data_IF_429537910187
#
_entry.id   IF_429537910187
#
_cell.length_a   1.000
_cell.length_b   1.000
_cell.length_c   1.000
_cell.angle_alpha   90.00
_cell.angle_beta   90.00
_cell.angle_gamma   90.00
#
_symmetry.space_group_name_H-M   'P 1'
#
loop_
_entity.id
_entity.type
_entity.pdbx_description
1 polymer ?
#
# COMPACT_ATOMS: atom_id res chain seq x y z
N UNK A 1 75.18 -45.11 57.42
CA UNK A 1 73.77 -44.25 57.71
C UNK A 1 73.43 -43.20 57.24
N UNK A 2 73.95 -42.12 57.30
CA UNK A 2 73.99 -40.65 57.39
C UNK A 2 74.07 -40.52 55.66
N UNK A 3 75.14 -40.75 55.06
CA UNK A 3 75.70 -40.66 53.56
C UNK A 3 74.50 -40.89 52.73
N UNK A 4 74.01 -42.23 53.42
CA UNK A 4 72.82 -42.99 52.33
C UNK A 4 71.11 -41.60 52.25
N UNK A 5 71.48 -41.24 53.61
CA UNK A 5 69.99 -40.21 53.66
C UNK A 5 70.43 -38.99 52.88
N UNK A 6 71.13 -38.61 52.98
CA UNK A 6 71.58 -37.57 52.11
C UNK A 6 71.35 -37.75 50.45
N UNK A 7 72.14 -39.19 49.93
CA UNK A 7 72.13 -39.35 48.68
C UNK A 7 70.03 -39.30 48.26
N UNK A 8 69.50 -40.26 49.11
CA UNK A 8 68.11 -40.53 48.95
C UNK A 8 67.45 -39.18 48.91
N UNK A 9 67.74 -37.75 49.76
CA UNK A 9 67.20 -36.60 49.87
C UNK A 9 67.66 -35.54 48.36
N UNK A 10 68.93 -36.07 48.14
CA UNK A 10 69.22 -35.41 46.74
C UNK A 10 68.86 -36.13 45.34
N UNK A 11 68.28 -37.27 45.51
CA UNK A 11 67.62 -37.93 44.57
C UNK A 11 65.86 -37.44 44.53
N UNK A 12 65.49 -37.24 45.29
CA UNK A 12 63.94 -37.03 45.57
C UNK A 12 63.72 -35.75 45.14
N UNK A 13 64.94 -34.47 45.62
CA UNK A 13 64.97 -32.87 45.32
C UNK A 13 65.11 -33.36 43.46
N UNK A 14 66.04 -34.22 43.11
CA UNK A 14 66.28 -33.78 41.93
C UNK A 14 65.26 -34.48 40.69
N UNK A 15 64.30 -35.74 41.56
CA UNK A 15 63.39 -36.12 40.86
C UNK A 15 61.91 -35.29 41.25
N UNK A 16 61.28 -34.42 42.09
CA UNK A 16 60.67 -33.21 41.97
C UNK A 16 61.35 -32.22 41.14
N UNK A 17 62.08 -31.73 40.81
CA UNK A 17 62.53 -30.38 39.72
C UNK A 17 62.02 -31.44 38.90
N UNK A 18 62.45 -32.59 38.70
CA UNK A 18 62.40 -33.16 37.07
C UNK A 18 60.70 -33.00 36.74
N UNK A 19 59.34 -33.85 37.61
CA UNK A 19 58.60 -33.55 37.80
C UNK A 19 57.94 -32.77 37.63
N UNK A 20 58.73 -31.55 38.03
CA UNK A 20 57.82 -29.77 38.31
C UNK A 20 58.23 -29.46 36.48
N UNK A 21 59.10 -29.41 36.18
CA UNK A 21 59.66 -29.13 34.99
C UNK A 21 58.41 -29.63 33.82
N UNK A 22 57.99 -30.89 33.74
CA UNK A 22 56.87 -31.53 33.57
C UNK A 22 55.50 -31.23 33.45
N UNK A 23 55.34 -30.10 34.39
CA UNK A 23 54.38 -29.16 34.79
C UNK A 23 54.69 -28.30 33.80
N UNK A 24 53.91 -27.92 32.81
CA UNK A 24 54.01 -26.40 32.50
C UNK A 24 52.05 -26.21 32.71
N UNK A 25 52.11 -24.96 33.20
CA UNK A 25 51.14 -24.26 34.04
C UNK A 25 50.34 -23.95 32.63
N UNK A 26 48.71 -24.09 33.25
CA UNK A 26 47.45 -23.89 31.66
C UNK A 26 48.38 -22.19 30.90
N UNK A 27 48.21 -21.16 32.11
CA UNK A 27 49.02 -20.03 31.70
C UNK A 27 50.46 -20.23 30.89
N UNK A 28 50.96 -20.83 30.68
CA UNK A 28 52.40 -21.28 29.77
C UNK A 28 51.55 -21.99 28.80
N UNK A 29 51.39 -22.97 28.34
CA UNK A 29 50.15 -23.57 27.84
C UNK A 29 49.09 -22.54 26.67
N UNK A 30 48.97 -21.66 27.47
CA UNK A 30 48.29 -20.42 26.48
C UNK A 30 48.87 -19.48 26.05
N UNK A 31 50.28 -19.44 26.85
CA UNK A 31 51.39 -18.20 25.99
C UNK A 31 51.99 -18.95 25.05
N UNK A 32 52.17 -19.85 24.88
CA UNK A 32 52.38 -21.03 23.48
C UNK A 32 51.60 -21.26 22.85
N UNK A 33 50.26 -21.32 22.70
CA UNK A 33 49.67 -21.92 22.02
C UNK A 33 49.83 -20.48 21.25
N UNK A 34 50.87 -20.76 19.67
CA UNK A 34 50.41 -19.38 18.97
C UNK A 34 49.31 -19.40 18.54
N UNK A 35 48.26 -18.08 17.96
CA UNK A 35 47.21 -18.05 17.65
C UNK A 35 47.65 -18.84 15.68
N UNK A 36 46.41 -19.39 15.34
CA UNK A 36 46.53 -20.45 14.36
C UNK A 36 46.54 -18.96 13.11
N UNK A 37 47.47 -18.95 12.18
CA UNK A 37 48.16 -18.02 11.48
C UNK A 37 46.46 -17.63 10.42
N UNK A 38 46.26 -16.39 10.65
CA UNK A 38 44.78 -15.81 10.03
C UNK A 38 44.88 -16.70 8.03
N UNK A 39 43.77 -17.48 8.19
CA UNK A 39 43.52 -18.25 6.48
C UNK A 39 42.85 -16.99 5.80
N UNK A 40 43.41 -17.60 4.88
CA UNK A 40 42.69 -16.75 3.74
C UNK A 40 41.13 -16.51 4.03
N UNK A 41 40.57 -15.46 3.75
CA UNK A 41 39.27 -15.48 3.71
C UNK A 41 38.02 -15.10 2.33
N UNK A 42 37.33 -16.00 1.79
CA UNK A 42 36.72 -15.99 0.85
C UNK A 42 35.67 -15.55 1.20
N UNK A 43 35.15 -15.36 -0.14
CA UNK A 43 33.60 -14.90 -0.22
C UNK A 43 33.26 -15.15 -1.40
N UNK A 44 32.18 -15.61 -1.69
CA UNK A 44 31.33 -15.94 -3.12
C UNK A 44 31.21 -14.95 -3.82
N UNK A 45 31.14 -15.18 -5.29
CA UNK A 45 30.72 -14.35 -6.29
C UNK A 45 29.26 -14.85 -6.43
N UNK A 46 28.61 -13.58 -6.36
CA UNK A 46 26.90 -13.47 -6.61
C UNK A 46 26.78 -12.83 -7.88
N UNK A 47 25.57 -13.19 -8.55
CA UNK A 47 24.75 -12.79 -9.82
C UNK A 47 23.61 -11.70 -9.60
N UNK A 48 23.42 -10.44 -9.73
CA UNK A 48 22.50 -9.22 -9.91
C UNK A 48 22.92 -8.29 -10.14
N UNK A 49 21.94 -7.41 -9.53
CA UNK A 49 22.28 -5.94 -9.83
C UNK A 49 22.76 -4.76 -8.48
N UNK A 50 23.71 -4.67 -9.14
CA UNK A 50 24.51 -3.68 -7.77
C UNK A 50 23.48 -1.78 -8.18
N UNK A 51 23.01 -2.04 -6.97
CA UNK A 51 21.80 -0.42 -6.97
C UNK A 51 21.79 -0.25 -5.76
N UNK A 52 21.68 1.61 -5.66
CA UNK A 52 21.24 2.34 -4.80
C UNK A 52 19.98 1.79 -4.04
N UNK A 53 19.31 1.66 -3.22
CA UNK A 53 18.35 1.30 -2.62
C UNK A 53 18.23 2.07 -1.05
N UNK A 54 16.82 2.43 -1.01
CA UNK A 54 16.30 3.14 0.00
C UNK A 54 14.96 2.46 0.65
N UNK A 55 14.79 2.42 1.51
CA UNK A 55 13.92 0.90 2.24
C UNK A 55 12.77 2.23 3.09
N UNK A 56 11.05 1.85 2.82
CA UNK A 56 10.38 2.24 3.68
C UNK A 56 9.32 1.91 4.33
N UNK A 57 8.59 2.23 4.78
CA UNK A 57 7.52 1.69 5.86
C UNK A 57 6.18 2.51 5.12
N UNK A 58 5.18 1.89 4.28
CA UNK A 58 4.02 2.69 3.67
C UNK A 58 2.62 2.47 4.14
N UNK A 59 2.02 2.94 4.23
CA UNK A 59 0.33 2.67 4.23
C UNK A 59 0.04 2.52 2.64
N UNK A 60 -0.94 1.35 2.60
CA UNK A 60 -1.72 1.14 1.07
C UNK A 60 -2.67 1.61 1.37
N UNK A 61 -3.56 2.50 0.30
CA UNK A 61 -4.76 2.88 0.83
C UNK A 61 -5.35 3.81 -0.94
N UNK A 62 -6.10 4.00 -0.70
CA UNK A 62 -7.07 4.72 -1.88
C UNK A 62 -6.42 6.11 -2.62
N UNK A 63 -5.91 6.06 -3.53
CA UNK A 63 -4.95 7.35 -4.46
C UNK A 63 -5.97 8.50 -4.00
N UNK A 64 -7.02 8.85 -3.91
CA UNK A 64 -8.44 9.99 -3.64
C UNK A 64 -9.42 9.05 -2.60
N UNK A 65 -9.63 10.44 -2.08
CA UNK A 65 -10.47 10.14 -0.73
C UNK A 65 -11.52 11.62 -1.34
N UNK A 66 -12.55 10.72 -1.42
CA UNK A 66 -14.04 11.65 -1.51
C UNK A 66 -15.13 12.06 -0.09
N UNK A 67 -15.04 12.99 0.37
CA UNK A 67 -16.13 13.33 1.54
C UNK A 67 -17.57 12.98 0.76
N UNK A 68 -18.26 12.58 1.52
CA UNK A 68 -19.71 12.15 0.56
C UNK A 68 -20.67 12.72 2.32
N UNK A 69 -21.78 13.65 1.86
CA UNK A 69 -22.61 13.18 2.82
C UNK A 69 -24.18 13.04 2.06
N UNK A 70 -24.89 12.79 3.44
CA UNK A 70 -26.27 12.19 2.81
C UNK A 70 -27.29 13.27 3.21
N UNK A 71 -28.43 13.10 2.28
CA UNK A 71 -29.10 14.05 1.85
C UNK A 71 -30.16 13.50 3.50
N UNK A 72 -30.70 14.91 3.76
CA UNK A 72 -31.85 14.36 4.90
C UNK A 72 -33.12 14.06 4.06
N UNK A 73 -33.51 13.26 5.04
CA UNK A 73 -34.77 12.60 4.45
C UNK A 73 -35.99 13.50 4.72
N UNK A 74 -36.75 13.51 3.82
CA UNK A 74 -37.56 14.72 3.95
C UNK A 74 -38.93 13.86 4.61
N UNK A 75 -39.35 14.88 5.20
CA UNK A 75 -40.47 14.73 6.44
C UNK A 75 -40.08 14.06 7.66
N UNK A 76 -38.87 13.77 7.68
CA UNK A 76 -38.37 13.17 9.36
C UNK A 76 -37.43 14.32 9.85
N UNK A 77 -37.77 14.10 11.11
CA UNK A 77 -36.81 15.09 12.29
C UNK A 77 -35.74 14.63 12.08
N UNK A 78 -35.09 13.44 12.15
CA UNK A 78 -33.66 12.98 12.29
C UNK A 78 -33.49 11.86 11.08
N UNK A 79 -32.04 11.95 10.34
CA UNK A 79 -31.83 11.12 9.55
C UNK A 79 -30.98 10.05 10.26
N UNK A 80 -30.98 8.98 10.42
CA UNK A 80 -30.49 8.13 11.58
C UNK A 80 -30.24 6.67 10.23
N UNK A 81 -28.55 6.19 10.46
CA UNK A 81 -28.95 4.71 9.96
C UNK A 81 -29.41 3.62 10.84
N UNK A 82 -30.27 2.75 10.53
CA UNK A 82 -30.84 1.97 10.47
C UNK A 82 -30.18 0.43 10.63
N UNK A 83 -29.35 0.66 9.18
CA UNK A 83 -29.26 -1.14 9.42
C UNK A 83 -28.12 -1.21 7.84
N UNK A 84 -27.59 -2.60 8.18
CA UNK A 84 -26.91 -2.82 6.52
C UNK A 84 -25.56 -1.74 6.51
N UNK A 85 -24.87 -1.46 7.45
CA UNK A 85 -23.66 -0.38 6.95
C UNK A 85 -22.79 -1.40 6.38
N UNK A 86 -22.11 -1.13 5.04
CA UNK A 86 -20.67 -1.20 4.37
C UNK A 86 -19.34 -0.84 5.56
N UNK A 87 -18.80 -2.04 5.80
CA UNK A 87 -17.61 -2.30 6.54
C UNK A 87 -16.61 -0.91 6.03
N UNK A 88 -15.94 -0.57 6.65
CA UNK A 88 -14.62 0.27 6.36
C UNK A 88 -13.13 -0.62 6.09
N UNK A 89 -12.99 -0.74 5.11
CA UNK A 89 -12.16 -1.39 3.58
C UNK A 89 -13.03 -2.02 3.03
N UNK A 90 -14.50 -2.43 2.89
CA UNK A 90 -15.21 -2.48 1.91
C UNK A 90 -15.08 -2.14 0.47
N UNK A 91 -15.65 -2.64 -0.40
CA UNK A 91 -15.67 -2.01 -1.60
C UNK A 91 -16.67 -2.20 -1.97
N UNK A 92 -17.18 -0.92 -2.35
CA UNK A 92 -18.60 -0.49 -2.78
C UNK A 92 -18.59 -0.35 -4.47
N UNK A 93 -19.70 -0.87 -4.92
CA UNK A 93 -19.96 -1.05 -6.06
C UNK A 93 -21.19 -0.19 -6.60
N UNK A 94 -21.41 0.46 -7.93
CA UNK A 94 -22.47 1.32 -8.05
C UNK A 94 -23.45 0.37 -8.56
N UNK A 95 -25.01 1.08 -7.69
CA UNK A 95 -25.98 0.57 -7.78
C UNK A 95 -26.38 -0.59 -6.03
N UNK A 96 -24.93 -0.48 -5.44
CA UNK A 96 -25.63 -1.43 -4.59
C UNK A 96 -25.64 -0.61 -3.16
N UNK A 97 -26.24 -1.55 -2.48
CA UNK A 97 -26.82 -0.80 -1.21
C UNK A 97 -25.96 -0.44 -0.24
N UNK A 98 -25.41 0.61 0.30
CA UNK A 98 -24.52 1.21 1.11
C UNK A 98 -24.59 1.12 2.32
N UNK A 99 -25.87 1.39 3.02
CA UNK A 99 -26.66 1.42 4.45
C UNK A 99 -28.00 1.38 4.17
N UNK A 100 -28.67 1.12 5.55
CA UNK A 100 -30.09 1.59 5.68
C UNK A 100 -30.03 2.83 6.38
N UNK A 101 -30.93 3.48 6.15
CA UNK A 101 -31.17 4.66 6.95
C UNK A 101 -33.05 5.05 7.00
N UNK A 102 -33.34 5.16 8.15
CA UNK A 102 -34.95 5.11 8.76
C UNK A 102 -35.62 4.33 7.93
N UNK A 103 -34.98 3.06 7.73
CA UNK A 103 -35.62 1.94 7.48
C UNK A 103 -35.15 1.79 5.81
N UNK A 104 -35.12 2.60 5.04
CA UNK A 104 -35.16 2.45 3.51
C UNK A 104 -33.95 2.34 3.21
N UNK A 105 -33.35 1.64 2.04
CA UNK A 105 -32.04 1.92 1.29
C UNK A 105 -31.18 3.10 1.41
N UNK A 106 -30.23 3.41 1.41
CA UNK A 106 -29.39 4.56 0.72
C UNK A 106 -28.13 3.31 -0.22
N UNK A 107 -28.24 3.75 -1.56
CA UNK A 107 -27.64 3.09 -2.40
C UNK A 107 -26.50 3.96 -3.49
N UNK A 108 -25.44 3.41 -3.37
CA UNK A 108 -24.44 4.32 -4.28
C UNK A 108 -24.65 3.91 -5.28
N UNK A 109 -24.67 5.40 -6.32
CA UNK A 109 -24.70 5.26 -8.14
C UNK A 109 -23.43 6.05 -8.01
N UNK A 110 -22.58 5.52 -9.65
CA UNK A 110 -21.64 6.33 -9.92
C UNK A 110 -22.27 7.61 -10.50
N UNK A 111 -21.33 8.59 -10.15
CA UNK A 111 -21.99 10.24 -10.56
C UNK A 111 -20.76 11.23 -10.90
N UNK A 112 -20.85 12.33 -11.69
CA UNK A 112 -19.74 13.39 -11.46
C UNK A 112 -20.16 14.52 -10.28
N UNK A 113 -21.67 14.30 -9.92
CA UNK A 113 -22.66 15.21 -9.72
C UNK A 113 -23.25 14.80 -8.60
N UNK A 114 -23.51 15.50 -7.39
CA UNK A 114 -24.60 14.98 -6.60
C UNK A 114 -26.08 15.05 -7.08
N UNK A 115 -26.57 13.75 -6.82
CA UNK A 115 -28.02 13.60 -6.86
C UNK A 115 -28.65 15.02 -6.53
N UNK A 116 -29.70 15.65 -7.36
CA UNK A 116 -30.26 16.96 -6.43
C UNK A 116 -31.41 16.80 -6.41
N UNK A 117 -32.39 16.15 -7.64
CA UNK A 117 -34.14 15.39 -7.30
C UNK A 117 -34.15 14.38 -7.50
N UNK A 118 -35.43 14.23 -6.91
CA UNK A 118 -36.63 12.58 -6.78
C UNK A 118 -36.36 12.53 -8.68
N UNK A 119 -36.37 11.10 -8.94
CA UNK A 119 -36.37 10.10 -10.15
C UNK A 119 -37.38 9.73 -10.40
N UNK A 120 -38.43 10.09 -11.43
CA UNK A 120 -39.79 9.45 -11.65
C UNK A 120 -39.80 9.01 -12.80
N UNK A 121 -40.77 8.84 -13.07
CA UNK A 121 -41.73 8.49 -14.60
C UNK A 121 -42.12 9.95 -15.28
N UNK A 122 -41.02 10.70 -16.29
CA UNK A 122 -41.41 11.54 -17.30
C UNK A 122 -40.58 12.79 -17.43
N UNK A 123 -39.24 12.12 -16.05
CA UNK A 123 -38.51 12.62 -15.75
C UNK A 123 -36.84 12.79 -17.00
N UNK A 124 -36.06 13.67 -17.11
CA UNK A 124 -35.25 13.46 -17.96
C UNK A 124 -34.30 14.35 -17.52
N UNK A 125 -32.34 13.62 -18.00
CA UNK A 125 -31.54 14.42 -17.77
C UNK A 125 -30.17 13.41 -16.76
N UNK A 126 -28.98 13.90 -16.64
CA UNK A 126 -28.19 13.44 -16.42
C UNK A 126 -27.60 12.17 -15.06
N UNK A 127 -29.29 12.79 -14.73
CA UNK A 127 -29.64 12.16 -13.50
C UNK A 127 -29.92 10.90 -13.66
N UNK A 128 -31.13 10.41 -14.17
CA UNK A 128 -31.38 9.50 -14.75
C UNK A 128 -30.45 8.70 -15.56
N UNK A 129 -29.35 9.09 -16.61
CA UNK A 129 -28.89 8.63 -17.18
C UNK A 129 -27.53 7.69 -15.81
N UNK A 130 -27.16 8.48 -14.99
CA UNK A 130 -26.73 7.80 -14.38
C UNK A 130 -27.18 6.55 -13.62
N UNK A 131 -28.58 6.80 -13.26
CA UNK A 131 -29.27 5.87 -12.68
C UNK A 131 -29.55 4.80 -13.53
N UNK A 132 -29.45 4.96 -14.22
CA UNK A 132 -29.62 3.88 -15.61
C UNK A 132 -28.60 3.09 -16.01
N UNK A 133 -27.57 3.53 -15.89
CA UNK A 133 -26.31 3.10 -15.93
C UNK A 133 -25.72 2.07 -15.09
N UNK A 134 -25.92 2.65 -13.57
CA UNK A 134 -25.98 2.26 -12.74
C UNK A 134 -26.72 0.68 -12.66
N UNK A 135 -27.93 0.72 -13.03
CA UNK A 135 -28.77 0.08 -13.43
C UNK A 135 -28.52 -1.52 -14.55
N UNK A 136 -27.89 -0.85 -15.67
CA UNK A 136 -27.14 -1.93 -16.44
C UNK A 136 -25.91 -2.22 -15.96
N UNK A 137 -25.12 -1.41 -14.85
CA UNK A 137 -24.09 -2.31 -13.97
C UNK A 137 -24.20 -3.56 -13.44
N UNK A 138 -25.81 -3.63 -12.96
CA UNK A 138 -26.32 -4.59 -12.36
C UNK A 138 -27.17 -5.34 -13.07
N UNK A 139 -26.57 -5.47 -14.15
CA UNK A 139 -27.27 -6.28 -15.13
C UNK A 139 -28.92 -6.13 -15.50
N UNK A 140 -29.75 -5.47 -15.09
CA UNK A 140 -30.83 -5.25 -15.49
C UNK A 140 -30.53 -4.42 -16.78
N UNK A 141 -32.10 -4.98 -17.55
CA UNK A 141 -31.93 -4.59 -19.35
C UNK A 141 -32.77 -3.43 -19.19
N UNK A 142 -32.38 -2.70 -19.57
CA UNK A 142 -32.76 -1.11 -19.92
C UNK A 142 -31.59 -0.56 -21.16
N UNK A 143 -32.35 0.60 -21.40
CA UNK A 143 -31.24 1.53 -22.57
C UNK A 143 -30.93 2.73 -21.08
N UNK A 144 -29.07 3.23 -21.33
CA UNK A 144 -29.11 4.63 -20.88
C UNK A 144 -29.23 5.77 -21.50
N UNK A 145 -30.43 6.25 -21.67
CA UNK A 145 -30.92 6.94 -22.66
C UNK A 145 -31.13 8.25 -21.95
N UNK A 146 -30.86 8.73 -20.11
CA UNK A 146 -31.34 9.72 -20.00
C UNK A 146 -33.18 9.98 -19.82
N UNK A 147 -34.00 9.20 -20.20
CA UNK A 147 -35.56 9.05 -19.92
C UNK A 147 -35.67 8.20 -18.90
N UNK A 148 -36.71 8.82 -17.88
CA UNK A 148 -37.27 7.64 -17.29
C UNK A 148 -38.35 7.32 -17.30
N UNK A 149 -38.74 6.11 -18.38
CA UNK A 149 -39.50 5.22 -19.29
C UNK A 149 -40.11 4.20 -17.97
N UNK A 150 -40.68 3.78 -18.77
CA UNK A 150 -41.84 2.31 -18.21
C UNK A 150 -40.91 1.46 -17.99
N UNK A 151 -40.00 1.10 -18.77
CA UNK A 151 -38.51 0.51 -18.86
C UNK A 151 -37.91 0.50 -17.69
N UNK A 152 -37.01 1.35 -17.20
CA UNK A 152 -36.40 2.19 -15.92
C UNK A 152 -37.28 1.91 -15.07
N UNK A 153 -38.64 2.28 -14.74
CA UNK A 153 -39.92 2.37 -13.60
C UNK A 153 -39.41 0.70 -13.02
N UNK A 154 -39.88 0.09 -14.40
CA UNK A 154 -39.85 -1.57 -13.90
C UNK A 154 -38.39 -2.09 -13.26
N UNK A 155 -37.25 -1.65 -13.98
CA UNK A 155 -35.97 -1.92 -13.45
C UNK A 155 -35.73 -1.40 -12.62
N UNK A 156 -35.96 -0.43 -11.79
CA UNK A 156 -35.81 0.30 -10.45
C UNK A 156 -36.53 -0.62 -9.24
N UNK A 157 -37.85 -1.05 -9.93
CA UNK A 157 -38.54 -1.89 -8.87
C UNK A 157 -38.31 -3.09 -8.58
N UNK A 158 -37.37 -3.93 -9.54
CA UNK A 158 -36.75 -4.74 -9.48
C UNK A 158 -35.55 -4.86 -8.60
N UNK A 159 -34.99 -3.81 -8.61
CA UNK A 159 -33.89 -3.23 -7.69
C UNK A 159 -34.03 -3.10 -6.67
N UNK A 160 -35.36 -2.50 -6.17
CA UNK A 160 -36.05 -2.65 -5.11
C UNK A 160 -35.94 -3.98 -4.03
N UNK A 161 -36.75 -4.64 -5.14
CA UNK A 161 -36.67 -5.93 -4.74
C UNK A 161 -36.14 -7.03 -4.14
N UNK A 162 -34.89 -6.54 -5.23
CA UNK A 162 -33.40 -7.49 -5.29
C UNK A 162 -32.69 -7.06 -3.96
N UNK A 163 -33.20 -6.10 -3.34
CA UNK A 163 -32.09 -5.58 -2.59
C UNK A 163 -32.72 -6.04 -0.94
N UNK A 164 -33.84 -6.21 -1.31
CA UNK A 164 -34.82 -6.42 -0.04
C UNK A 164 -35.62 -5.52 0.53
N UNK A 165 -36.25 -5.08 -0.30
CA UNK A 165 -37.09 -3.72 0.12
C UNK A 165 -37.82 -3.64 -1.25
N UNK A 166 -39.16 -2.82 -0.43
CA UNK A 166 -40.14 -2.29 -1.29
C UNK A 166 -39.87 -0.60 -1.96
N UNK A 167 -40.00 -0.64 -3.36
CA UNK A 167 -40.19 0.01 -4.41
C UNK A 167 -41.19 1.58 -3.69
N UNK A 168 -40.73 2.68 -3.24
CA UNK A 168 -41.63 3.47 -3.61
C UNK A 168 -41.97 4.05 -4.47
N UNK A 169 -43.72 4.46 -4.16
CA UNK A 169 -44.15 4.86 -5.54
C UNK A 169 -45.02 6.62 -4.72
N UNK A 170 -44.77 6.93 -6.54
CA UNK A 170 -44.99 8.55 -6.29
C UNK A 170 -46.62 8.83 -6.25
N UNK A 171 -47.42 9.01 -5.29
CA UNK A 171 -48.91 9.17 -5.12
C UNK A 171 -49.23 10.58 -6.16
N UNK A 172 -50.26 10.39 -7.49
CA UNK A 172 -50.36 11.64 -7.73
C UNK A 172 -51.01 13.00 -7.06
N UNK A 173 -50.91 13.01 -5.78
CA UNK A 173 -51.39 13.74 -5.17
C UNK A 173 -50.57 15.08 -4.70
N UNK A 174 -49.14 14.54 -4.70
CA UNK A 174 -48.21 15.63 -4.60
C UNK A 174 -48.01 16.93 -5.73
N UNK A 175 -48.47 16.41 -6.71
CA UNK A 175 -48.11 18.02 -7.79
C UNK A 175 -49.44 18.41 -7.82
N UNK A 176 -50.06 19.11 -6.26
CA UNK A 176 -50.65 20.14 -6.55
C UNK A 176 -49.89 21.54 -5.77
N UNK A 177 -48.88 21.59 -6.18
CA UNK A 177 -48.58 23.04 -5.98
C UNK A 177 -47.68 23.86 -7.43
N UNK A 178 -48.79 24.18 -8.17
CA UNK A 178 -48.36 25.11 -9.07
C UNK A 178 -50.00 25.30 -9.02
N UNK A 179 -50.35 26.87 -9.08
CA UNK A 179 -51.51 27.40 -9.26
C UNK A 179 -51.49 27.96 -10.57
N UNK A 180 -51.79 27.12 -11.41
CA UNK A 180 -52.26 28.01 -12.88
C UNK A 180 -52.20 26.76 -14.20
N UNK A 181 -53.33 25.65 -14.16
CA UNK A 181 -53.91 25.29 -14.77
C UNK A 181 -55.46 24.78 -15.38
N UNK A 182 -56.33 25.29 -15.44
CA UNK A 182 -57.64 25.12 -16.07
C UNK A 182 -58.33 23.66 -15.55
N UNK A 183 -59.25 24.07 -15.16
CA UNK A 183 -60.44 23.15 -14.82
C UNK A 183 -60.75 22.92 -16.42
N UNK A 184 -60.65 21.17 -16.80
CA UNK A 184 -61.10 20.27 -17.21
C UNK A 184 -61.83 19.14 -16.63
N UNK A 185 -63.11 18.61 -16.42
CA UNK A 185 -63.69 17.40 -16.08
C UNK A 185 -62.52 16.33 -15.99
N UNK A 186 -62.23 15.78 -14.30
CA UNK A 186 -61.87 14.80 -13.96
C UNK A 186 -63.27 13.68 -13.37
N UNK A 187 -63.11 12.55 -14.70
CA UNK A 187 -64.03 11.44 -13.54
C UNK A 187 -63.93 11.17 -12.74
N UNK A 188 -64.75 11.23 -11.45
CA UNK A 188 -64.09 10.81 -10.38
C UNK A 188 -63.81 9.26 -9.92
N UNK A 189 -63.92 8.14 -11.06
CA UNK A 189 -63.57 6.47 -11.35
C UNK A 189 -62.09 6.24 -11.89
N UNK A 190 -61.52 7.10 -12.12
CA UNK A 190 -60.03 6.87 -12.98
C UNK A 190 -59.26 6.86 -11.85
N UNK A 191 -59.44 5.91 -10.94
CA UNK A 191 -57.87 5.72 -9.92
C UNK A 191 -56.42 5.83 -10.90
N UNK A 192 -56.22 6.97 -10.87
CA UNK A 192 -54.89 7.03 -12.06
C UNK A 192 -53.76 6.50 -11.28
N UNK A 193 -53.12 5.77 -11.83
CA UNK A 193 -52.45 4.56 -12.38
C UNK A 193 -51.05 4.94 -11.25
N UNK A 194 -50.60 4.62 -10.13
CA UNK A 194 -49.73 4.85 -9.04
C UNK A 194 -48.50 4.74 -9.83
N UNK A 195 -47.88 5.65 -10.00
CA UNK A 195 -46.17 5.77 -10.73
C UNK A 195 -45.54 4.94 -9.95
N UNK A 196 -45.51 3.42 -10.00
CA UNK A 196 -44.93 2.30 -9.83
C UNK A 196 -42.98 2.91 -10.39
N UNK A 197 -42.71 2.94 -9.37
CA UNK A 197 -40.78 2.63 -9.76
C UNK A 197 -40.47 4.63 -9.98
N UNK A 198 -40.47 4.91 -8.40
CA UNK A 198 -39.45 5.72 -8.16
C UNK A 198 -38.76 5.96 -7.45
N UNK A 199 -37.80 6.97 -7.21
CA UNK A 199 -36.76 6.77 -6.16
C UNK A 199 -36.45 8.51 -6.07
N UNK A 200 -36.42 8.36 -4.72
CA UNK A 200 -36.21 9.69 -3.82
C UNK A 200 -34.56 9.84 -3.52
N UNK A 201 -34.68 11.41 -3.92
CA UNK A 201 -33.12 11.47 -4.15
C UNK A 201 -32.61 11.35 -2.66
N UNK A 202 -32.88 11.00 -1.25
CA UNK A 202 -32.54 10.65 -0.25
C UNK A 202 -31.93 9.20 -0.30
N UNK A 203 -32.54 8.53 -1.13
CA UNK A 203 -32.10 7.24 -0.77
C UNK A 203 -31.07 6.65 -2.30
N UNK A 204 -30.65 7.90 -2.78
CA UNK A 204 -29.07 7.99 -3.56
C UNK A 204 -28.21 8.46 -3.46
N UNK A 205 -26.53 7.83 -3.04
CA UNK A 205 -25.70 8.35 -2.75
C UNK A 205 -24.64 8.65 -3.99
N UNK A 206 -24.29 10.13 -4.72
CA UNK A 206 -23.40 10.08 -5.25
C UNK A 206 -21.71 9.52 -5.34
N UNK A 207 -21.69 8.39 -6.10
CA UNK A 207 -19.74 7.83 -5.96
C UNK A 207 -19.21 8.33 -6.96
N UNK A 208 -17.55 8.41 -6.48
CA UNK A 208 -16.50 9.33 -7.47
C UNK A 208 -16.63 8.26 -8.55
N UNK A 209 -16.66 6.82 -8.00
CA UNK A 209 -16.74 5.52 -9.57
C UNK A 209 -17.25 4.69 -9.33
N UNK A 210 -17.64 3.59 -10.46
CA UNK A 210 -18.58 2.17 -10.06
C UNK A 210 -17.92 1.68 -9.12
N UNK A 211 -16.77 1.40 -8.65
CA UNK A 211 -16.45 0.77 -7.22
C UNK A 211 -15.51 2.11 -6.66
N UNK A 212 -16.17 2.13 -5.37
CA UNK A 212 -14.82 2.64 -4.62
C UNK A 212 -14.83 1.90 -3.00
N UNK A 213 -13.97 2.21 -2.39
CA UNK A 213 -12.95 1.89 -1.45
C UNK A 213 -14.12 2.53 -0.04
N UNK A 214 -14.76 2.05 0.83
CA UNK A 214 -15.19 2.96 2.11
C UNK A 214 -14.09 3.32 3.24
N UNK A 215 -13.38 3.97 2.68
CA UNK A 215 -12.25 4.72 3.92
C UNK A 215 -13.19 4.78 5.09
N UNK A 216 -14.30 5.49 5.41
CA UNK A 216 -15.09 5.70 6.35
C UNK A 216 -16.39 5.47 6.19
N UNK A 217 -16.58 4.68 6.73
CA UNK A 217 -18.13 4.23 7.05
C UNK A 217 -19.01 4.72 8.09
N UNK A 218 -20.63 4.44 7.62
CA UNK A 218 -21.53 4.67 8.60
C UNK A 218 -21.65 3.45 10.05
N UNK A 219 -21.90 3.90 10.95
CA UNK A 219 -22.43 2.73 12.05
C UNK A 219 -23.94 3.27 12.32
N UNK A 220 -24.65 1.98 12.81
CA UNK A 220 -26.07 1.55 13.04
C UNK A 220 -26.02 2.95 14.43
N UNK A 221 -27.12 3.45 14.23
CA UNK A 221 -27.90 4.58 14.98
C UNK A 221 -26.92 5.88 14.97
N UNK A 222 -25.95 6.14 14.44
CA UNK A 222 -25.24 7.15 13.60
C UNK A 222 -26.13 8.25 13.24
N UNK A 223 -26.28 9.66 13.57
CA UNK A 223 -26.88 10.29 12.74
C UNK A 223 -26.23 11.09 11.82
N UNK A 224 -27.08 11.13 10.57
CA UNK A 224 -26.45 11.61 9.12
C UNK A 224 -26.78 12.94 8.93
N UNK A 225 -26.29 13.41 8.05
CA UNK A 225 -26.64 14.72 7.32
C UNK A 225 -26.13 15.88 8.22
N UNK A 226 -25.75 16.21 9.32
CA UNK A 226 -25.17 17.06 9.65
C UNK A 226 -24.05 17.88 8.89
N UNK A 227 -24.16 18.97 9.46
CA UNK A 227 -23.91 20.41 8.36
C UNK A 227 -22.24 20.09 8.66
N UNK A 228 -21.31 20.22 7.75
CA UNK A 228 -20.50 20.38 7.40
C UNK A 228 -19.28 19.06 8.33
N UNK A 229 -20.12 18.04 8.19
CA UNK A 229 -19.36 16.96 8.75
C UNK A 229 -19.58 15.57 7.42
N UNK A 230 -19.08 15.30 7.13
CA UNK A 230 -18.91 14.14 6.01
C UNK A 230 -19.83 12.59 6.24
N UNK A 231 -20.19 11.98 6.14
CA UNK A 231 -21.34 11.14 6.17
C UNK A 231 -20.08 10.14 6.09
N UNK A 232 -20.22 9.90 4.94
CA UNK A 232 -18.99 8.70 4.23
C UNK A 232 -17.43 9.31 3.65
N UNK A 233 -16.22 9.01 3.48
CA UNK A 233 -15.26 8.92 2.82
C UNK A 233 -15.24 7.67 1.97
N UNK A 234 -15.61 7.94 0.66
CA UNK A 234 -15.20 7.06 -0.37
C UNK A 234 -13.81 7.23 -1.25
N UNK A 235 -13.15 5.96 -1.16
CA UNK A 235 -12.03 6.30 -1.88
C UNK A 235 -11.88 5.49 -3.56
N UNK A 236 -10.95 5.91 -4.13
CA UNK A 236 -10.57 5.07 -5.82
C UNK A 236 -10.85 3.70 -5.14
N UNK A 237 -10.73 2.77 -6.59
CA UNK A 237 -10.45 1.86 -6.42
C UNK A 237 -9.00 1.74 -6.64
N UNK A 238 -8.18 2.92 -6.94
CA UNK A 238 -6.88 2.49 -7.11
C UNK A 238 -5.75 2.62 -6.07
N UNK A 239 -5.26 1.63 -5.60
CA UNK A 239 -4.37 2.04 -4.38
C UNK A 239 -3.31 2.31 -4.37
N UNK A 240 -2.32 3.45 -3.45
CA UNK A 240 -0.67 4.25 -3.85
C UNK A 240 -0.53 3.96 -2.06
N UNK A 241 0.72 3.50 -1.96
CA UNK A 241 1.42 3.39 -0.87
C UNK A 241 1.82 4.93 -0.35
N UNK A 242 1.21 5.49 0.30
CA UNK A 242 1.36 6.22 1.41
C UNK A 242 2.20 6.48 2.28
N UNK A 243 3.58 6.86 2.13
CA UNK A 243 4.27 7.33 2.92
C UNK A 243 4.83 8.77 4.01
N UNK A 244 5.36 8.29 4.82
CA UNK A 244 5.17 9.28 5.77
C UNK A 244 6.63 9.71 6.84
N UNK A 245 7.75 10.25 6.54
CA UNK A 245 9.15 10.24 6.79
C UNK A 245 9.79 11.77 7.32
N UNK A 246 10.75 12.00 8.50
CA UNK A 246 10.95 12.65 8.66
C UNK A 246 12.39 12.85 7.51
N UNK A 247 12.34 14.63 6.88
CA UNK A 247 13.06 14.81 6.08
C UNK A 247 14.41 14.42 5.44
N UNK A 248 15.24 14.27 7.45
CA UNK A 248 16.53 13.86 7.37
C UNK A 248 16.48 12.29 6.41
N UNK A 249 15.40 11.21 6.77
CA UNK A 249 15.28 9.98 6.19
C UNK A 249 14.72 10.05 5.00
N UNK A 250 14.62 10.49 4.41
CA UNK A 250 14.22 10.96 3.07
C UNK A 250 15.29 10.66 2.21
N UNK A 251 16.25 11.31 2.21
CA UNK A 251 17.82 10.84 1.40
C UNK A 251 17.45 11.44 -0.01
N UNK A 252 18.06 10.80 -0.97
CA UNK A 252 18.13 11.75 -2.14
C UNK A 252 16.42 10.96 -3.19
N UNK A 253 15.60 10.73 -2.26
CA UNK A 253 14.65 10.38 -2.87
C UNK A 253 14.07 11.20 -3.82
N UNK A 254 13.56 11.49 -4.87
CA UNK A 254 13.09 12.27 -6.13
C UNK A 254 11.28 11.82 -6.33
N UNK A 255 10.83 12.23 -7.18
CA UNK A 255 9.25 12.29 -7.86
C UNK A 255 9.96 11.77 -9.14
N UNK A 256 9.52 10.65 -9.30
CA UNK A 256 9.33 10.11 -10.70
C UNK A 256 11.14 8.58 -10.25
N UNK A 257 11.40 8.85 -9.21
CA UNK A 257 12.23 7.78 -9.07
C UNK A 257 11.78 6.02 -8.94
N UNK A 258 12.35 5.14 -9.83
CA UNK A 258 11.64 3.76 -9.44
C UNK A 258 11.73 3.03 -8.26
N UNK A 259 10.28 2.37 -7.87
CA UNK A 259 9.70 2.24 -6.72
C UNK A 259 9.96 0.08 -6.77
N UNK A 260 10.06 -0.44 -5.73
CA UNK A 260 9.36 -1.34 -5.75
C UNK A 260 8.49 -1.82 -4.83
N UNK A 261 7.24 -2.37 -4.37
CA UNK A 261 6.08 -2.27 -3.23
C UNK A 261 6.35 -3.97 -3.09
N UNK A 262 6.59 -4.05 -1.97
CA UNK A 262 6.01 -5.57 -1.30
C UNK A 262 5.15 -5.25 -0.01
N UNK A 263 3.59 -6.07 -0.24
CA UNK A 263 2.74 -6.53 0.47
C UNK A 263 2.58 -7.91 0.29
N UNK A 264 2.50 -8.60 1.41
CA UNK A 264 1.60 -10.07 1.68
C UNK A 264 2.76 -10.63 0.72
N UNK A 265 4.13 -10.16 0.31
CA UNK A 265 4.68 -11.39 -0.31
C UNK A 265 5.20 -11.05 -1.62
N UNK A 266 4.05 -10.34 -2.49
CA UNK A 266 3.88 -10.08 -3.72
C UNK A 266 4.29 -8.66 -3.95
N UNK A 267 5.48 -8.75 -5.09
CA UNK A 267 6.00 -7.28 -5.03
C UNK A 267 5.66 -6.77 -6.22
N UNK A 268 5.23 -5.36 -6.65
CA UNK A 268 4.69 -4.76 -7.70
C UNK A 268 5.58 -3.64 -7.86
N UNK A 269 5.98 -3.34 -9.49
CA UNK A 269 6.77 -2.19 -9.04
C UNK A 269 5.96 -0.78 -9.27
N UNK A 270 6.54 0.54 -8.82
CA UNK A 270 5.99 1.55 -8.72
C UNK A 270 6.66 2.95 -9.22
N UNK A 271 5.87 3.93 -8.93
CA UNK A 271 7.10 5.38 -9.32
C UNK A 271 6.92 5.82 -8.35
N UNK A 272 7.86 6.58 -7.35
CA UNK A 272 7.67 7.87 -6.50
C UNK A 272 7.02 9.00 -7.08
N UNK A 273 6.06 9.42 -6.75
CA UNK A 273 5.00 10.30 -6.85
C UNK A 273 5.56 11.73 -6.76
N UNK A 274 5.11 13.12 -5.99
CA UNK A 274 5.14 14.45 -5.35
C UNK A 274 5.34 14.32 -4.21
N UNK A 275 6.58 14.95 -3.68
CA UNK A 275 6.88 14.82 -2.27
C UNK A 275 6.63 16.19 -1.54
N UNK A 276 5.83 16.18 -0.77
CA UNK A 276 5.28 17.52 0.01
C UNK A 276 5.38 17.16 1.49
N UNK A 277 5.37 18.19 2.06
CA UNK A 277 5.48 18.58 3.84
C UNK A 277 4.75 18.03 3.84
N UNK A 278 4.66 17.18 5.31
CA UNK A 278 3.31 16.56 5.79
C UNK A 278 2.55 17.80 6.22
N UNK A 279 1.38 17.82 6.80
CA UNK A 279 0.83 19.21 6.92
C UNK A 279 0.39 20.12 6.27
N UNK A 280 0.49 19.54 4.55
CA UNK A 280 0.12 20.65 3.81
C UNK A 280 -1.02 19.63 2.63
N UNK A 281 -1.47 19.16 3.72
CA UNK A 281 -3.06 18.39 3.30
C UNK A 281 -3.90 19.68 3.12
N UNK A 282 -4.95 19.97 2.18
CA UNK A 282 -5.98 20.53 2.25
C UNK A 282 -6.77 20.39 2.99
N UNK A 283 -6.72 20.27 4.75
CA UNK A 283 -7.71 20.35 5.48
C UNK A 283 -8.80 21.31 5.19
N UNK A 284 -10.10 21.78 5.07
CA UNK A 284 -10.80 22.56 4.84
C UNK A 284 -11.35 22.96 6.28
N UNK A 285 -10.50 22.61 7.18
CA UNK A 285 -11.00 22.76 8.67
C UNK A 285 -10.00 23.16 9.73
N UNK A 286 -9.56 24.94 9.29
CA UNK A 286 -8.92 25.25 10.76
C UNK A 286 -8.58 25.14 12.01
N UNK A 287 -8.62 23.94 12.39
CA UNK A 287 -8.42 23.99 13.78
C UNK A 287 -7.31 24.71 14.73
N UNK A 288 -7.05 25.92 15.18
CA UNK A 288 -5.91 26.54 15.82
C UNK A 288 -5.16 25.75 16.18
N UNK A 289 -4.06 26.12 15.76
CA UNK A 289 -2.90 25.63 15.99
C UNK A 289 -2.77 25.86 17.30
N UNK A 290 -2.98 24.55 18.49
CA UNK A 290 -2.22 25.12 19.69
C UNK A 290 -0.29 25.31 19.77
N UNK A 291 -0.18 26.81 20.78
CA UNK A 291 1.44 27.01 20.54
C UNK A 291 2.00 26.01 21.66
N UNK A 292 2.07 25.20 21.42
CA UNK A 292 3.04 24.43 22.43
C UNK A 292 3.12 22.82 21.58
N UNK A 293 3.86 23.40 20.56
CA UNK A 293 4.01 21.74 19.82
C UNK A 293 5.97 21.86 19.88
N UNK A 294 6.17 21.04 20.74
CA UNK A 294 7.65 20.20 20.88
C UNK A 294 7.88 20.58 19.13
N UNK A 295 9.03 20.61 18.64
CA UNK A 295 10.08 20.57 17.96
C UNK A 295 9.90 19.53 17.20
N UNK A 296 8.87 19.55 16.57
CA UNK A 296 8.69 17.64 15.82
C UNK A 296 9.93 17.95 14.05
N UNK A 297 10.50 17.04 14.16
CA UNK A 297 11.54 17.23 12.75
C UNK A 297 10.39 17.60 11.68
N UNK A 298 10.74 18.37 11.03
CA UNK A 298 9.65 18.48 9.31
C UNK A 298 10.13 17.68 8.48
N UNK A 299 8.17 16.64 8.49
CA UNK A 299 7.85 15.08 7.84
C UNK A 299 7.79 15.81 6.23
N UNK A 300 7.93 14.60 5.47
CA UNK A 300 7.28 14.59 4.36
C UNK A 300 6.48 13.76 3.38
N UNK A 301 5.44 13.77 3.32
CA UNK A 301 4.74 12.49 2.84
C UNK A 301 4.64 12.79 1.11
N UNK A 302 4.73 11.39 0.71
CA UNK A 302 4.67 10.96 -0.64
C UNK A 302 3.95 9.49 -1.18
N UNK A 303 3.30 9.70 -2.16
CA UNK A 303 2.38 8.09 -2.74
C UNK A 303 3.62 7.85 -3.65
N UNK A 304 3.96 6.52 -3.62
CA UNK A 304 3.99 5.77 -4.58
C UNK A 304 3.11 4.93 -5.41
N UNK A 305 2.99 5.44 -6.58
CA UNK A 305 2.17 4.87 -7.60
C UNK A 305 2.50 3.03 -7.98
N UNK A 306 1.41 2.19 -7.72
CA UNK A 306 1.91 1.06 -8.28
C UNK A 306 1.70 1.10 -9.48
N UNK A 307 2.56 0.50 -10.85
CA UNK A 307 2.36 0.23 -12.25
C UNK A 307 1.00 -1.03 -12.64
N UNK A 308 0.95 -1.92 -11.49
CA UNK A 308 -0.09 -2.96 -11.53
C UNK A 308 -1.36 -3.07 -10.54
N UNK A 309 -2.18 -3.48 -10.34
CA UNK A 309 -3.12 -3.67 -9.40
C UNK A 309 -2.32 -4.13 -7.97
N UNK A 310 -2.37 -3.59 -7.14
CA UNK A 310 -1.46 -4.01 -5.37
C UNK A 310 -3.03 -5.17 -4.95
N UNK A 311 -2.01 -6.28 -4.99
CA UNK A 311 -3.09 -7.44 -4.46
C UNK A 311 -3.47 -6.95 -2.66
N UNK A 312 -5.06 -7.43 -2.32
CA UNK A 312 -5.19 -7.05 -1.34
C UNK A 312 -6.13 -5.62 -0.80
N UNK A 313 -7.02 -5.23 -0.02
CA UNK A 313 -7.41 -4.66 0.50
C UNK A 313 -6.45 -3.55 1.26
N UNK A 314 -6.38 -2.25 1.66
CA UNK A 314 -5.53 -1.54 2.36
C UNK A 314 -4.71 -2.05 3.68
N UNK A 315 -3.07 -1.82 3.13
CA UNK A 315 -2.50 -2.49 4.56
C UNK A 315 -1.42 -1.93 4.73
N UNK A 316 -0.40 -2.53 5.73
CA UNK A 316 1.33 -1.86 5.51
C UNK A 316 1.53 -2.70 4.41
N UNK A 317 2.51 -1.76 3.61
CA UNK A 317 3.71 -2.30 2.64
C UNK A 317 5.24 -1.69 2.98
N UNK A 318 5.87 -2.32 2.73
CA UNK A 318 7.26 -2.20 2.34
C UNK A 318 7.49 -1.02 0.75
N UNK A 319 8.25 -0.65 0.81
CA UNK A 319 8.53 -0.16 -0.40
C UNK A 319 9.80 0.72 -0.67
N UNK A 320 10.49 -0.19 -1.72
CA UNK A 320 12.10 -0.06 -1.81
C UNK A 320 12.30 0.77 -3.02
N UNK A 321 13.14 1.96 -2.88
CA UNK A 321 12.85 3.05 -4.04
C UNK A 321 14.27 2.57 -4.41
N UNK A 322 14.28 2.68 -5.56
CA UNK A 322 15.90 2.40 -6.49
C UNK A 322 16.11 3.39 -7.08
N UNK A 323 17.68 3.62 -6.48
CA UNK A 323 18.37 5.12 -6.61
C UNK A 323 18.95 5.20 -8.00
N UNK A 324 20.18 4.34 -8.15
CA UNK A 324 21.09 4.54 -8.64
C UNK A 324 21.45 2.95 -9.29
N UNK A 325 21.37 2.50 -10.37
CA UNK A 325 21.59 1.46 -10.99
C UNK A 325 22.96 1.38 -11.37
N UNK A 326 24.02 0.94 -10.85
CA UNK A 326 25.46 1.23 -10.92
C UNK A 326 25.64 -0.16 -11.81
N UNK A 327 24.74 -1.20 -12.18
CA UNK A 327 25.60 -2.63 -12.86
C UNK A 327 23.93 -3.08 -12.95
N UNK A 328 23.63 -3.59 -14.17
CA UNK A 328 22.50 -5.10 -14.02
C UNK A 328 23.36 -6.08 -14.35
N UNK A 329 22.59 -6.64 -13.72
CA UNK A 329 22.77 -8.31 -14.45
C UNK A 329 24.74 -8.80 -14.51
N UNK A 330 25.07 -8.04 -13.29
CA UNK A 330 26.88 -8.61 -13.15
C UNK A 330 27.04 -8.92 -12.34
N UNK A 331 28.36 -9.72 -12.62
CA UNK A 331 28.70 -10.53 -11.30
C UNK A 331 29.33 -9.54 -10.22
N UNK A 332 28.66 -10.07 -8.78
CA UNK A 332 28.78 -8.96 -7.34
C UNK A 332 30.21 -9.52 -6.44
N UNK A 333 30.94 -8.81 -6.40
CA UNK A 333 31.96 -9.28 -5.21
C UNK A 333 32.60 -7.88 -4.40
N UNK A 334 32.32 -8.49 -3.01
CA UNK A 334 32.82 -7.33 -1.69
C UNK A 334 34.63 -6.90 -2.51
N UNK A 335 34.15 -5.54 -2.44
CA UNK A 335 35.72 -4.64 -2.80
C UNK A 335 36.36 -5.14 -2.05
N UNK A 336 36.97 -5.86 -0.93
CA UNK A 336 38.57 -6.03 -0.68
C UNK A 336 38.97 -7.56 -1.47
N UNK A 337 37.97 -8.19 -2.39
CA UNK A 337 38.57 -9.04 -3.08
C UNK A 337 39.06 -8.40 -4.14
N UNK A 338 38.89 -7.06 -4.24
CA UNK A 338 39.48 -6.61 -5.84
C UNK A 338 40.96 -6.33 -5.41
N UNK A 339 41.53 -6.70 -6.14
CA UNK A 339 43.08 -6.45 -5.69
C UNK A 339 43.35 -5.15 -7.47
N UNK A 340 43.77 -3.99 -7.13
CA UNK A 340 44.38 -3.32 -8.58
C UNK A 340 46.01 -3.41 -8.43
N UNK A 341 46.58 -4.25 -9.69
CA UNK A 341 48.20 -4.56 -9.89
C UNK A 341 48.41 -3.43 -11.03
N UNK A 342 47.88 -2.43 -11.07
CA UNK A 342 48.62 -0.84 -11.72
C UNK A 342 47.29 -0.87 -13.08
N UNK A 343 47.80 0.43 -13.77
CA UNK A 343 47.15 1.16 -15.00
C UNK A 343 46.76 0.24 -15.66
N UNK A 344 45.30 -0.04 -15.40
CA UNK A 344 44.34 -0.95 -16.61
C UNK A 344 44.20 -2.49 -16.01
N UNK A 345 44.71 -2.62 -14.71
CA UNK A 345 44.74 -4.56 -14.02
C UNK A 345 44.46 -4.62 -12.78
N UNK A 346 43.31 -4.51 -13.14
CA UNK A 346 41.94 -5.28 -12.13
C UNK A 346 41.73 -5.90 -11.91
N UNK A 347 42.54 -7.35 -11.33
CA UNK A 347 41.86 -8.89 -10.80
C UNK A 347 41.47 -9.17 -9.20
N UNK A 348 41.05 -10.14 -9.27
CA UNK A 348 40.06 -11.08 -8.22
C UNK A 348 41.61 -12.27 -8.50
N UNK A 349 40.92 -12.55 -7.17
CA UNK A 349 41.85 -14.32 -7.01
C UNK A 349 40.78 -14.90 -6.81
N UNK A 350 40.32 -16.02 -7.18
CA UNK A 350 39.39 -16.99 -7.58
C UNK A 350 40.21 -18.23 -6.98
N UNK A 351 39.03 -19.11 -6.15
CA UNK A 351 39.87 -20.55 -5.13
C UNK A 351 39.62 -21.53 -6.66
N UNK A 352 40.38 -22.50 -7.02
CA UNK A 352 40.19 -23.72 -7.58
C UNK A 352 39.60 -25.15 -7.01
N UNK A 353 38.78 -25.76 -7.68
CA UNK A 353 38.48 -27.09 -6.98
C UNK A 353 39.70 -27.53 -6.39
N UNK A 354 40.96 -27.48 -6.75
CA UNK A 354 41.78 -27.79 -5.81
C UNK A 354 42.44 -27.66 -4.81
N UNK A 355 41.87 -26.03 -4.63
CA UNK A 355 42.11 -25.16 -3.83
C UNK A 355 43.20 -24.38 -4.13
N UNK A 356 44.17 -24.62 -5.48
CA UNK A 356 44.66 -23.58 -5.81
C UNK A 356 44.15 -22.13 -5.99
N UNK A 357 45.16 -21.10 -6.04
CA UNK A 357 44.46 -19.38 -6.64
C UNK A 357 44.80 -18.92 -7.64
N UNK A 358 44.19 -18.54 -8.43
CA UNK A 358 43.69 -18.18 -9.53
C UNK A 358 43.93 -16.29 -10.25
N UNK A 359 44.67 -15.88 -10.52
CA UNK A 359 43.92 -14.79 -10.79
C UNK A 359 43.31 -14.20 -11.92
N UNK A 360 41.83 -13.83 -11.99
CA UNK A 360 41.45 -13.59 -13.23
C UNK A 360 41.34 -12.04 -13.11
N UNK A 361 40.74 -11.58 -14.51
CA UNK A 361 41.41 -10.00 -14.94
C UNK A 361 39.76 -9.86 -14.91
N UNK A 362 39.61 -8.54 -14.45
CA UNK A 362 38.23 -8.44 -14.57
C UNK A 362 37.99 -6.32 -14.68
N UNK A 363 37.12 -6.17 -15.04
CA UNK A 363 36.67 -4.85 -15.95
C UNK A 363 35.97 -4.28 -14.63
N UNK A 364 35.81 -3.24 -13.45
CA UNK A 364 34.86 -2.76 -12.83
C UNK A 364 34.05 -1.90 -13.26
N UNK A 365 32.61 -2.30 -13.07
CA UNK A 365 31.43 -1.80 -14.12
C UNK A 365 31.17 -0.57 -12.86
N UNK A 366 31.33 -1.02 -11.42
CA UNK A 366 30.96 0.23 -10.50
C UNK A 366 31.26 -0.47 -9.35
N UNK A 367 31.10 0.92 -7.94
CA UNK A 367 31.23 0.38 -6.24
C UNK A 367 29.99 0.87 -5.68
N UNK A 368 29.52 0.09 -5.05
CA UNK A 368 28.31 0.67 -4.76
C UNK A 368 28.76 -0.26 -2.85
N UNK A 369 28.36 0.67 -1.55
CA UNK A 369 28.42 0.29 -0.49
C UNK A 369 29.53 -1.13 0.22
N UNK A 370 30.69 -1.13 -0.44
CA UNK A 370 31.67 -1.98 -0.25
C UNK A 370 31.20 -3.31 -1.25
N UNK A 371 30.99 -3.21 -1.98
CA UNK A 371 30.35 -4.27 -3.22
C UNK A 371 30.72 -3.24 -4.22
N UNK A 372 31.74 -4.38 -5.09
CA UNK A 372 31.94 -4.38 -6.68
C UNK A 372 31.18 -5.02 -7.53
N UNK A 373 30.37 -4.09 -8.79
CA UNK A 373 30.12 -5.28 -9.45
C UNK A 373 31.36 -5.55 -10.56
N UNK A 374 31.49 -6.59 -10.83
CA UNK A 374 32.66 -6.88 -12.26
C UNK A 374 31.72 -7.76 -13.61
N UNK A 375 33.04 -7.62 -14.24
CA UNK A 375 32.43 -8.69 -15.34
C UNK A 375 33.91 -9.22 -16.17
N UNK A 376 34.40 -10.01 -15.83
CA UNK A 376 36.03 -10.71 -16.29
C UNK A 376 35.76 -10.61 -17.68
N UNK A 377 37.40 -10.77 -18.33
CA UNK A 377 37.76 -10.03 -19.39
C UNK A 377 37.95 -11.51 -20.02
N UNK A 378 37.89 -12.42 -19.76
CA UNK A 378 37.43 -14.17 -20.38
C UNK A 378 36.16 -14.52 -19.75
N UNK A 379 35.35 -14.95 -21.15
CA UNK A 379 33.91 -15.36 -20.93
C UNK A 379 34.14 -16.93 -20.06
N UNK A 380 33.52 -16.89 -19.05
CA UNK A 380 33.55 -17.70 -18.18
C UNK A 380 35.07 -18.28 -17.25
N UNK A 381 35.79 -17.24 -16.90
CA UNK A 381 36.50 -17.34 -15.57
C UNK A 381 35.99 -17.14 -14.75
N UNK A 382 35.15 -16.62 -14.41
CA UNK A 382 34.49 -16.11 -13.22
C UNK A 382 33.15 -16.19 -12.90
N UNK A 383 32.19 -16.90 -12.60
CA UNK A 383 31.12 -17.59 -12.58
C UNK A 383 30.36 -17.33 -10.99
N UNK A 384 28.77 -17.35 -11.04
CA UNK A 384 28.28 -17.39 -9.89
C UNK A 384 28.50 -18.19 -9.18
N UNK A 385 28.77 -18.52 -7.45
CA UNK A 385 28.97 -19.19 -6.50
C UNK A 385 30.94 -19.94 -6.81
N UNK A 386 31.41 -19.17 -7.61
CA UNK A 386 32.83 -18.71 -7.55
C UNK A 386 33.40 -18.25 -6.05
N UNK A 387 34.39 -18.52 -5.19
CA UNK A 387 35.08 -18.40 -4.28
C UNK A 387 36.11 -17.20 -4.41
N UNK A 388 36.41 -16.24 -3.90
CA UNK A 388 37.34 -15.39 -4.28
C UNK A 388 37.56 -14.81 -2.95
N UNK A 389 38.92 -14.43 -2.90
CA UNK A 389 39.84 -14.47 -1.95
C UNK A 389 39.48 -12.89 -1.32
N UNK A 390 39.50 -12.68 -0.38
CA UNK A 390 39.05 -10.86 0.63
C UNK A 390 40.37 -10.27 1.20
N UNK A 391 40.88 -9.77 0.92
CA UNK A 391 41.87 -9.34 1.83
C UNK A 391 43.60 -10.16 1.45
#
# INVERSE_FOLDING_TARGET
MAVIAVVLIVALIGAGFWFAAQFQSAAQQEANAKAPAPGPVFAEVTQGSLAGEVGFTGQAGPSTRTPVTVLPVADASLTVVTGRPLATGATASSGQVLTEVNGRPLFGVQSAFSFYRDMGVGDRGPDVEALQAALVARSYQLNADGKFGSETATAVKRWYQDSGYEAPSRSAAAEKTSPEASEKSADPSAKAPAAEGYVPVAEILAMPSASAQVVQGVQVGQRLAAEGVPDFILGSADLVVTITVPVTDLGDVVAGDAAVISIGGTEVEGTVGDIRPSGSAEDPEGTGASADAEQVAPEVTFAVVPKAALPGSAGRARVTVVKQIVAEDALIVPVLAVSDRGPDKTVLTKQQADGTLFEVPVTVLGTLQGEVAVEPLEEGALETGDLVRVG
#
